data_IF_897806457367
#
_entry.id   IF_897806457367
#
_cell.length_a   1.000
_cell.length_b   1.000
_cell.length_c   1.000
_cell.angle_alpha   90.00
_cell.angle_beta   90.00
_cell.angle_gamma   90.00
#
_symmetry.space_group_name_H-M   'P 1'
#
loop_
_entity.id
_entity.type
_entity.pdbx_description
1 polymer ?
#
# COMPACT_ATOMS: atom_id res chain seq x y z
N UNK A 1 4.10 12.37 -19.18
CA UNK A 1 4.79 13.34 -19.45
C UNK A 1 6.25 12.95 -19.94
N UNK A 2 7.04 14.32 -20.67
CA UNK A 2 8.11 14.18 -20.97
C UNK A 2 9.26 15.20 -20.19
N UNK A 3 9.96 15.04 -19.42
CA UNK A 3 11.00 16.65 -18.62
C UNK A 3 12.61 15.79 -19.49
N UNK A 4 12.17 17.13 -20.32
CA UNK A 4 13.85 17.02 -21.45
C UNK A 4 14.48 16.02 -22.40
N UNK A 5 12.99 15.30 -22.79
CA UNK A 5 13.34 14.53 -23.28
C UNK A 5 13.52 13.02 -22.87
N UNK A 6 13.99 12.93 -21.80
CA UNK A 6 14.49 11.67 -21.08
C UNK A 6 12.57 11.07 -20.71
N UNK A 7 12.69 9.96 -21.23
CA UNK A 7 12.04 9.28 -20.69
C UNK A 7 11.94 8.22 -19.41
N UNK A 8 10.57 8.56 -18.77
CA UNK A 8 10.46 7.98 -17.35
C UNK A 8 10.79 6.71 -17.03
N UNK A 9 11.59 6.22 -16.33
CA UNK A 9 11.64 4.72 -15.86
C UNK A 9 10.43 4.42 -14.89
N UNK A 10 10.21 3.11 -14.60
CA UNK A 10 9.91 2.30 -13.38
C UNK A 10 10.32 3.37 -12.38
N UNK A 11 11.94 3.45 -12.20
CA UNK A 11 12.39 4.33 -10.68
C UNK A 11 11.68 5.50 -10.91
N UNK A 12 11.96 6.05 -11.54
CA UNK A 12 11.28 7.39 -11.91
C UNK A 12 9.81 7.75 -11.44
N UNK A 13 8.98 7.34 -12.22
CA UNK A 13 7.35 6.92 -11.64
C UNK A 13 7.07 6.70 -10.07
N UNK A 14 8.23 5.07 -9.95
CA UNK A 14 7.92 4.97 -8.59
C UNK A 14 8.11 6.42 -7.26
N UNK A 15 9.01 7.09 -7.37
CA UNK A 15 9.87 8.35 -6.26
C UNK A 15 8.59 9.27 -6.37
N UNK A 16 8.08 9.53 -7.59
CA UNK A 16 7.09 10.98 -7.88
C UNK A 16 6.00 10.27 -7.20
N UNK A 17 5.26 9.51 -7.51
CA UNK A 17 4.14 7.89 -6.87
C UNK A 17 4.30 8.58 -5.18
N UNK A 18 5.71 8.14 -4.76
CA UNK A 18 5.74 7.86 -3.32
C UNK A 18 5.47 9.07 -2.53
N UNK A 19 6.14 10.38 -3.64
CA UNK A 19 6.44 11.37 -3.33
C UNK A 19 5.07 12.17 -2.92
N UNK A 20 4.08 11.60 -4.11
CA UNK A 20 3.06 12.86 -3.75
C UNK A 20 2.13 12.02 -2.58
N UNK A 21 1.92 10.66 -2.39
CA UNK A 21 1.64 9.56 -1.91
C UNK A 21 1.99 10.58 -0.10
N UNK A 22 2.88 10.35 0.14
CA UNK A 22 3.63 11.02 1.41
C UNK A 22 2.93 12.43 1.55
N UNK A 23 2.84 13.39 0.39
CA UNK A 23 2.49 14.44 0.96
C UNK A 23 0.54 14.73 0.63
N UNK A 24 0.08 13.07 0.46
CA UNK A 24 -1.67 13.40 0.46
C UNK A 24 -2.10 13.86 -0.39
N UNK A 25 -1.33 13.90 -1.82
CA UNK A 25 -1.94 14.87 -2.80
C UNK A 25 -2.19 13.45 -3.88
N UNK A 26 -3.30 13.04 -3.46
CA UNK A 26 -3.89 11.71 -4.42
C UNK A 26 -4.05 11.77 -5.25
N UNK A 27 -4.84 12.69 -6.08
CA UNK A 27 -5.01 12.99 -7.43
C UNK A 27 -4.12 12.56 -8.32
N UNK A 28 -2.82 13.83 -7.95
CA UNK A 28 -1.68 13.90 -8.14
C UNK A 28 -0.69 12.70 -8.54
N UNK A 29 -1.36 12.07 -7.34
CA UNK A 29 -0.58 10.41 -7.10
C UNK A 29 -1.22 9.45 -8.44
N UNK A 30 -2.45 9.23 -8.31
CA UNK A 30 -3.13 9.12 -9.52
C UNK A 30 -2.97 9.34 -10.42
N UNK A 31 -2.75 10.60 -11.04
CA UNK A 31 -2.43 11.19 -12.48
C UNK A 31 -1.13 10.53 -12.80
N UNK A 32 0.23 10.66 -11.71
CA UNK A 32 1.49 9.63 -12.11
C UNK A 32 1.05 8.01 -12.62
N UNK A 33 0.39 7.75 -11.52
CA UNK A 33 0.00 6.21 -12.25
C UNK A 33 -1.11 6.32 -12.98
N UNK A 34 -1.56 6.78 -13.76
CA UNK A 34 -1.98 6.40 -14.75
C UNK A 34 -1.30 7.28 -16.46
N UNK A 35 -0.87 7.98 -16.22
CA UNK A 35 0.44 8.00 -17.02
C UNK A 35 1.31 6.97 -17.12
N UNK A 36 2.01 6.20 -15.71
CA UNK A 36 3.01 5.22 -16.14
C UNK A 36 2.12 3.90 -16.57
N UNK A 37 0.74 3.92 -16.55
CA UNK A 37 -0.14 2.71 -17.44
C UNK A 37 0.02 2.82 -18.90
N UNK A 38 -0.36 3.86 -19.23
CA UNK A 38 -0.66 4.27 -20.38
C UNK A 38 0.82 4.79 -21.27
N UNK A 39 2.39 4.80 -20.53
CA UNK A 39 3.67 4.98 -21.11
C UNK A 39 3.61 3.26 -21.28
N UNK A 40 4.23 3.03 -22.81
CA UNK A 40 4.59 1.98 -23.46
C UNK A 40 6.11 1.74 -22.76
N UNK A 41 7.05 2.35 -21.89
CA UNK A 41 8.11 2.12 -21.68
C UNK A 41 8.24 1.69 -19.99
N UNK A 42 7.35 1.74 -19.39
CA UNK A 42 7.14 1.59 -17.86
C UNK A 42 5.77 0.93 -17.21
N UNK A 43 5.92 -0.33 -16.93
CA UNK A 43 5.07 -0.62 -15.68
C UNK A 43 4.24 -0.38 -14.32
N UNK A 44 3.92 -0.54 -13.81
CA UNK A 44 3.93 -0.39 -12.54
C UNK A 44 4.49 -2.14 -11.80
N UNK A 45 4.93 -1.63 -10.49
CA UNK A 45 5.48 -2.90 -10.07
C UNK A 45 4.93 -3.32 -8.51
N UNK A 46 5.72 -4.04 -7.83
CA UNK A 46 5.17 -4.29 -6.30
C UNK A 46 5.84 -2.85 -5.74
N UNK A 47 7.23 -2.21 -5.85
CA UNK A 47 7.12 -1.03 -4.93
C UNK A 47 6.15 0.05 -5.47
N UNK A 48 5.57 0.30 -6.55
CA UNK A 48 3.98 1.59 -6.97
C UNK A 48 2.71 0.33 -6.42
N UNK A 49 2.84 -0.70 -6.36
CA UNK A 49 1.59 -1.29 -5.53
C UNK A 49 1.58 -0.47 -4.10
N UNK A 50 3.03 -1.39 -3.65
CA UNK A 50 2.88 -0.79 -2.33
C UNK A 50 2.84 0.89 -1.77
N UNK A 51 3.46 1.65 -2.92
CA UNK A 51 3.30 3.01 -2.64
C UNK A 51 1.65 3.59 -2.36
N UNK A 52 0.78 3.04 -3.57
CA UNK A 52 -0.46 3.21 -3.27
C UNK A 52 -1.02 2.91 -2.60
N UNK A 53 -1.04 1.72 -2.43
CA UNK A 53 -1.83 1.58 -1.22
C UNK A 53 -1.32 1.99 0.58
N UNK A 54 -0.12 2.16 0.32
CA UNK A 54 0.28 2.49 1.39
C UNK A 54 -0.19 4.11 1.47
N UNK A 55 -0.22 5.20 0.56
CA UNK A 55 -0.63 6.21 1.08
C UNK A 55 -1.88 6.44 0.97
N UNK A 56 -2.85 5.65 0.35
CA UNK A 56 -4.30 5.61 0.95
C UNK A 56 -4.28 4.98 2.43
N UNK A 57 -3.93 4.13 2.95
CA UNK A 57 -3.88 3.36 4.54
C UNK A 57 -3.72 4.22 5.03
N UNK A 58 -2.73 5.32 5.20
CA UNK A 58 -1.94 5.92 6.01
C UNK A 58 -2.86 7.29 6.01
N UNK A 59 -4.07 7.60 4.42
CA UNK A 59 -4.83 8.61 5.19
C UNK A 59 -5.95 8.36 5.38
N UNK A 60 -6.06 7.44 5.90
CA UNK A 60 -7.52 6.60 6.37
C UNK A 60 -7.91 6.49 5.30
N UNK A 61 -8.06 6.16 3.84
CA UNK A 61 -8.49 6.04 2.19
C UNK A 61 -9.28 4.86 2.16
N UNK A 62 -9.38 4.13 3.05
CA UNK A 62 -9.80 2.35 3.16
C UNK A 62 -9.93 1.99 2.05
N UNK A 63 -11.17 2.90 1.49
CA UNK A 63 -12.08 1.94 0.77
C UNK A 63 -11.25 1.86 -0.90
N UNK A 64 -10.38 3.53 -0.52
CA UNK A 64 -9.54 3.59 -2.16
C UNK A 64 -8.02 2.07 -1.69
N UNK A 65 -8.16 1.95 -0.57
CA UNK A 65 -6.65 1.12 -0.85
C UNK A 65 -7.15 -0.47 -0.98
N UNK A 66 -8.42 -0.50 -0.54
CA UNK A 66 -8.74 -1.87 -0.99
C UNK A 66 -8.82 -2.18 -2.42
N UNK A 67 -9.95 -0.96 -3.49
CA UNK A 67 -10.20 -0.59 -4.85
C UNK A 67 -8.69 -0.65 -5.52
N UNK A 68 -7.76 -0.56 -5.17
CA UNK A 68 -6.16 -0.06 -5.57
C UNK A 68 -5.42 -1.38 -5.19
N UNK A 69 -5.66 -2.09 -4.27
CA UNK A 69 -4.65 -3.54 -3.93
C UNK A 69 -5.83 -4.45 -5.02
N UNK A 70 -7.06 -4.78 -5.20
CA UNK A 70 -7.81 -5.50 -6.32
C UNK A 70 -7.37 -5.19 -7.73
N UNK A 71 -6.95 -3.66 -8.04
CA UNK A 71 -7.03 -3.46 -9.20
C UNK A 71 -5.39 -3.84 -9.54
N UNK A 72 -4.50 -3.73 -8.70
CA UNK A 72 -2.91 -4.26 -9.07
C UNK A 72 -2.92 -5.73 -8.94
N UNK A 73 -4.20 -6.48 -8.09
CA UNK A 73 -3.73 -8.26 -8.73
C UNK A 73 -4.30 -8.19 -10.11
N UNK A 74 -5.20 -7.78 -10.31
CA UNK A 74 -6.06 -7.64 -11.52
C UNK A 74 -5.22 -7.63 -12.75
N UNK A 75 -3.98 -6.98 -12.32
CA UNK A 75 -2.64 -6.30 -12.96
C UNK A 75 -1.37 -7.80 -13.09
N UNK A 76 -1.59 -8.12 -12.74
CA UNK A 76 -0.92 -9.66 -12.31
C UNK A 76 0.26 -9.74 -11.34
N UNK A 77 0.20 -8.52 -10.54
CA UNK A 77 1.24 -7.70 -9.72
C UNK A 77 0.87 -8.86 -8.25
N UNK A 78 1.86 -9.34 -7.97
CA UNK A 78 1.76 -10.19 -6.88
C UNK A 78 1.94 -9.69 -5.65
N UNK A 79 1.40 -9.58 -4.31
CA UNK A 79 1.64 -8.88 -3.33
C UNK A 79 2.68 -9.29 -2.17
N UNK A 80 3.63 -8.99 -1.44
CA UNK A 80 4.21 -9.60 -0.93
C UNK A 80 4.12 -9.36 0.48
N UNK A 81 5.21 -9.52 1.39
CA UNK A 81 5.19 -9.37 2.81
C UNK A 81 4.69 -8.09 3.60
N UNK A 82 5.05 -6.79 2.65
CA UNK A 82 5.36 -5.52 2.64
C UNK A 82 3.53 -5.12 2.51
N UNK A 83 3.05 -5.59 1.31
CA UNK A 83 1.89 -5.37 0.86
C UNK A 83 0.79 -5.90 2.45
N UNK A 84 1.09 -7.05 2.90
CA UNK A 84 0.08 -7.20 4.27
C UNK A 84 0.37 -6.66 5.18
N UNK A 85 1.86 -6.23 5.46
CA UNK A 85 1.93 -5.35 6.61
C UNK A 85 1.52 -4.38 6.43
N UNK A 86 0.99 -3.31 5.44
CA UNK A 86 0.55 -2.27 4.77
C UNK A 86 -0.79 -2.24 5.35
N UNK A 87 -1.55 -3.31 4.94
CA UNK A 87 -2.77 -3.85 5.30
C UNK A 87 -3.02 -3.98 6.63
N UNK A 88 -2.71 -4.98 6.92
CA UNK A 88 -2.69 -5.27 8.60
C UNK A 88 -2.35 -3.50 9.50
N UNK A 89 -1.23 -2.93 9.02
CA UNK A 89 -1.00 -1.30 10.29
C UNK A 89 -2.82 -0.12 9.60
N UNK A 90 -3.25 -0.31 8.11
CA UNK A 90 -4.21 0.68 7.81
C UNK A 90 -5.23 -0.12 8.35
N UNK A 91 -5.55 -1.14 8.02
CA UNK A 91 -6.86 -1.83 8.82
C UNK A 91 -7.23 -1.29 10.80
N UNK A 92 -5.67 -1.82 11.22
CA UNK A 92 -5.73 -1.50 12.56
C UNK A 92 -5.72 -0.28 13.02
N UNK A 93 -5.09 1.09 11.88
CA UNK A 93 -5.43 2.52 12.54
C UNK A 93 -6.74 2.85 12.43
N UNK A 94 -7.40 2.37 11.82
CA UNK A 94 -8.94 2.60 11.19
C UNK A 94 -9.72 1.78 12.42
N UNK A 95 -9.50 0.87 13.18
CA UNK A 95 -10.19 0.45 13.95
C UNK A 95 -11.14 -0.96 13.18
N UNK A 96 -10.46 -1.42 11.92
CA UNK A 96 -11.19 -2.63 11.27
C UNK A 96 -10.52 -3.74 11.66
N UNK A 97 -10.37 -4.05 12.79
CA UNK A 97 -9.91 -5.59 13.26
C UNK A 97 -10.01 -6.81 13.07
N UNK A 98 -10.92 -6.94 12.32
CA UNK A 98 -11.60 -7.92 11.75
C UNK A 98 -11.27 -8.19 10.21
N UNK A 99 -11.11 -7.22 9.36
CA UNK A 99 -10.38 -7.24 8.22
C UNK A 99 -8.62 -7.23 8.68
N UNK A 100 -8.28 -6.30 9.66
CA UNK A 100 -6.51 -7.10 10.14
C UNK A 100 -6.61 -8.42 10.32
N UNK A 101 -7.40 -9.16 11.45
CA UNK A 101 -7.55 -10.41 11.86
C UNK A 101 -7.10 -11.36 10.41
N UNK A 102 -8.39 -11.00 9.32
CA UNK A 102 -8.72 -11.96 8.00
C UNK A 102 -7.35 -12.14 7.43
N UNK A 103 -6.70 -10.69 7.41
CA UNK A 103 -5.39 -10.81 6.42
C UNK A 103 -4.24 -11.38 7.20
N UNK A 104 -4.14 -11.27 8.37
CA UNK A 104 -3.19 -12.45 9.36
C UNK A 104 -3.22 -13.58 8.74
N UNK A 105 -4.71 -14.64 8.71
CA UNK A 105 -4.78 -16.03 8.63
C UNK A 105 -5.15 -15.84 7.47
N UNK A 106 -4.81 -14.84 6.29
CA UNK A 106 -4.20 -15.38 5.02
C UNK A 106 -3.13 -15.25 5.07
N UNK A 107 -2.35 -14.78 5.66
CA UNK A 107 -0.96 -15.03 5.51
C UNK A 107 -0.20 -16.02 5.77
N UNK A 108 -0.91 -16.71 7.17
CA UNK A 108 -0.85 -18.13 7.60
C UNK A 108 -1.15 -19.14 6.79
N UNK A 109 -2.30 -19.39 6.12
CA UNK A 109 -2.61 -20.22 5.27
C UNK A 109 -1.76 -20.27 4.17
N UNK A 110 -1.25 -19.24 3.82
CA UNK A 110 -0.71 -19.14 2.59
C UNK A 110 1.03 -18.97 2.45
N UNK A 111 1.70 -19.35 3.39
CA UNK A 111 2.73 -19.39 3.62
C UNK A 111 3.71 -18.06 3.53
N UNK A 112 3.05 -17.25 3.70
CA UNK A 112 3.60 -15.83 4.49
C UNK A 112 3.85 -15.69 6.18
N UNK A 113 5.50 -15.82 6.23
CA UNK A 113 5.53 -16.21 7.56
C UNK A 113 5.36 -14.36 8.29
N UNK A 114 4.78 -14.47 9.36
CA UNK A 114 4.95 -13.06 10.00
C UNK A 114 6.21 -12.59 10.40
N UNK A 115 6.52 -11.52 10.23
CA UNK A 115 7.71 -10.97 10.65
C UNK A 115 7.74 -10.49 11.93
N UNK A 116 9.12 -10.00 12.26
CA UNK A 116 9.15 -9.25 13.45
C UNK A 116 7.93 -7.74 13.49
N UNK A 117 8.12 -7.10 11.98
CA UNK A 117 7.69 -5.83 11.41
C UNK A 117 6.01 -6.18 11.79
N UNK A 118 5.78 -7.25 11.18
CA UNK A 118 4.32 -7.86 11.23
C UNK A 118 3.95 -7.63 13.20
N UNK A 119 4.70 -8.37 14.00
CA UNK A 119 4.08 -8.47 15.16
C UNK A 119 4.39 -7.33 15.66
N UNK A 120 5.30 -6.14 15.69
CA UNK A 120 5.39 -4.67 15.97
C UNK A 120 4.39 -3.96 15.41
N UNK A 121 3.95 -4.24 14.00
CA UNK A 121 2.63 -3.32 13.80
C UNK A 121 1.43 -4.13 15.33
N UNK A 122 1.12 -5.14 14.73
CA UNK A 122 0.11 -5.66 15.42
C UNK A 122 -0.12 -5.53 17.14
N UNK A 123 1.09 -5.11 17.50
CA UNK A 123 1.51 -4.77 19.15
C UNK A 123 1.14 -3.15 19.12
N UNK A 124 1.14 -2.51 18.52
CA UNK A 124 1.23 -0.84 18.22
C UNK A 124 0.13 -0.21 18.19
N UNK A 125 -1.05 -1.68 17.21
CA UNK A 125 -2.01 -0.93 17.47
C UNK A 125 -3.63 -1.50 18.16
N UNK A 126 -3.11 -2.82 18.64
CA UNK A 126 -3.48 -3.60 19.91
C UNK A 126 -3.58 -2.77 21.30
N UNK A 127 -2.39 -2.68 21.17
CA UNK A 127 -2.42 -1.70 22.52
C UNK A 127 -2.58 -0.16 22.73
N UNK A 128 -3.46 0.45 21.35
CA UNK A 128 -3.77 1.46 21.67
C UNK A 128 -5.21 1.29 21.80
N UNK A 129 -6.09 0.11 21.36
CA UNK A 129 -7.60 -0.23 21.65
C UNK A 129 -7.86 -0.29 23.06
N UNK A 130 -7.02 -0.97 23.68
CA UNK A 130 -7.08 -0.90 25.10
C UNK A 130 -6.31 0.24 25.65
N UNK A 131 -6.80 1.31 25.80
CA UNK A 131 -6.40 2.50 26.96
C UNK A 131 -6.31 2.01 28.20
N UNK A 132 -4.81 1.63 28.54
CA UNK A 132 -4.44 1.49 29.68
C UNK A 132 -4.83 2.41 30.32
N UNK A 133 -5.95 2.15 31.43
CA UNK A 133 -6.56 3.15 32.64
C UNK A 133 -7.01 1.58 33.31
N UNK A 134 -6.68 0.74 33.80
CA UNK A 134 -7.00 0.74 35.23
C UNK A 134 -7.91 1.63 36.26
#
# INVERSE_FOLDING_TARGET
MSFLGIEFTTVTYNTIIDGYGKAELFEDMENVLTDMIESSNSLPDIFTFNSIIGAYGKGGQIEKMEKWYEEFLLMGIRPDINTFNILIKSFGKTGMYEKMGSVMKFMDKRYFSPTIVTYNIVIEVLGKVKGWKD
#
